data_IF_499777298867
#
_entry.id   IF_499777298867
#
_cell.length_a   1.000
_cell.length_b   1.000
_cell.length_c   1.000
_cell.angle_alpha   90.00
_cell.angle_beta   90.00
_cell.angle_gamma   90.00
#
_symmetry.space_group_name_H-M   'P 1'
#
loop_
_entity.id
_entity.type
_entity.pdbx_description
1 polymer ?
#
# COMPACT_ATOMS: atom_id res chain seq x y z
N UNK A 1 -9.36 -2.31 10.81
CA UNK A 1 -10.25 -2.14 9.97
C UNK A 1 -11.67 -1.63 10.93
N UNK A 2 -12.63 -0.91 10.02
CA UNK A 2 -13.51 -0.03 9.96
C UNK A 2 -13.40 0.96 11.08
N UNK A 3 -11.74 1.96 11.03
CA UNK A 3 -11.73 2.92 11.15
C UNK A 3 -11.47 4.24 9.94
N UNK A 4 -11.73 5.46 9.96
CA UNK A 4 -11.42 6.30 8.81
C UNK A 4 -9.42 6.31 8.58
N UNK A 5 -9.22 6.66 7.97
CA UNK A 5 -7.92 6.80 7.82
C UNK A 5 -7.00 7.65 7.92
N UNK A 6 -8.06 9.16 8.59
CA UNK A 6 -7.40 9.97 9.18
C UNK A 6 -7.25 9.77 10.63
N UNK A 7 -7.56 8.56 10.87
CA UNK A 7 -7.65 8.33 12.67
C UNK A 7 -6.69 7.20 12.70
N UNK A 8 -6.68 6.32 11.40
CA UNK A 8 -5.45 5.36 11.42
C UNK A 8 -3.71 6.01 11.61
N UNK A 9 -3.99 7.25 10.27
CA UNK A 9 -2.68 8.08 10.67
C UNK A 9 -2.42 8.80 11.72
N UNK A 10 -3.76 9.19 12.42
CA UNK A 10 -3.58 10.10 13.75
C UNK A 10 -2.85 8.79 14.71
N UNK A 11 -3.20 7.58 14.97
CA UNK A 11 -2.61 6.68 15.91
C UNK A 11 -1.21 6.12 15.36
N UNK A 12 -0.70 6.36 14.37
CA UNK A 12 0.82 6.05 13.98
C UNK A 12 1.70 7.31 14.20
N UNK A 13 0.93 8.18 13.54
CA UNK A 13 2.00 9.28 13.90
C UNK A 13 2.14 9.60 15.84
N UNK A 14 1.03 9.67 16.20
CA UNK A 14 1.31 9.32 18.06
C UNK A 14 2.09 8.48 18.56
N UNK A 15 2.06 6.75 18.15
CA UNK A 15 2.84 5.67 18.80
C UNK A 15 4.19 6.10 18.10
N UNK A 16 4.83 6.68 16.65
CA UNK A 16 6.32 7.20 16.30
C UNK A 16 6.27 8.39 17.02
N UNK A 17 5.73 9.43 17.59
CA UNK A 17 6.10 10.56 18.19
C UNK A 17 6.64 9.65 19.68
N UNK A 18 6.55 8.64 20.36
CA UNK A 18 6.75 8.20 21.25
C UNK A 18 7.85 7.65 21.07
N UNK A 19 8.36 7.20 20.34
CA UNK A 19 10.02 6.72 20.01
C UNK A 19 9.84 5.46 19.02
N UNK A 20 8.51 4.80 18.55
CA UNK A 20 7.92 3.46 18.08
C UNK A 20 8.39 3.76 16.69
N UNK A 21 8.56 3.00 15.42
CA UNK A 21 7.93 3.24 14.42
C UNK A 21 6.67 2.26 13.96
N UNK A 22 5.59 3.56 13.87
CA UNK A 22 4.57 2.92 13.11
C UNK A 22 4.10 3.27 12.25
N UNK A 23 3.64 3.08 10.85
CA UNK A 23 2.86 3.82 9.82
C UNK A 23 1.87 3.22 9.20
N UNK A 24 1.25 3.47 8.58
CA UNK A 24 0.21 3.42 7.37
C UNK A 24 0.86 2.64 5.98
N UNK A 25 1.28 1.57 5.94
CA UNK A 25 1.78 0.38 5.10
C UNK A 25 0.84 0.13 3.88
N UNK A 26 -0.37 -0.04 3.59
CA UNK A 26 -1.32 -0.42 2.59
C UNK A 26 -3.07 0.21 3.42
N UNK A 27 -3.32 0.91 2.07
CA UNK A 27 -4.83 1.58 1.96
C UNK A 27 -5.48 0.59 0.68
N UNK A 28 -5.70 -0.33 1.61
CA UNK A 28 -6.14 -1.25 0.89
C UNK A 28 -7.69 -1.14 0.56
N UNK A 29 -8.84 -0.53 0.91
CA UNK A 29 -9.80 -0.06 0.37
C UNK A 29 -10.61 0.80 1.85
N UNK A 30 -11.44 1.44 1.23
CA UNK A 30 -12.51 2.13 2.49
C UNK A 30 -12.60 1.24 3.99
N UNK A 31 -12.02 2.08 5.11
CA UNK A 31 -11.46 1.22 6.16
C UNK A 31 -11.31 0.25 6.12
N UNK A 32 -10.11 0.08 5.52
CA UNK A 32 -9.57 -1.53 5.38
C UNK A 32 -8.12 -0.77 5.03
N UNK A 33 -6.85 -0.58 6.41
CA UNK A 33 -5.81 -0.10 6.37
C UNK A 33 -4.60 -1.26 6.80
N UNK A 34 -4.26 -1.45 6.20
CA UNK A 34 -2.71 -2.36 6.99
C UNK A 34 -1.66 -1.76 7.68
N UNK A 35 -1.33 -1.41 9.02
CA UNK A 35 0.06 -0.59 9.73
C UNK A 35 1.29 -1.35 9.73
N UNK A 36 2.21 -0.98 9.59
CA UNK A 36 3.61 -1.61 9.59
C UNK A 36 4.32 -0.67 10.03
N UNK A 37 5.42 -1.40 11.09
CA UNK A 37 6.22 -1.08 12.21
C UNK A 37 6.77 -1.58 13.24
N UNK A 38 7.82 -1.53 14.15
CA UNK A 38 8.00 -2.12 15.30
C UNK A 38 7.13 -3.13 15.98
N UNK A 39 7.63 -4.52 16.86
CA UNK A 39 6.50 -4.94 17.21
C UNK A 39 6.12 -4.28 18.41
N UNK A 40 6.19 -3.47 19.44
CA UNK A 40 5.93 -2.64 20.29
C UNK A 40 5.06 -1.92 19.71
N UNK A 41 5.61 -0.84 18.74
CA UNK A 41 4.79 0.04 18.40
C UNK A 41 3.32 -0.81 17.73
N UNK A 42 3.49 -1.85 16.79
CA UNK A 42 2.27 -2.58 16.27
C UNK A 42 1.41 -2.88 17.60
N UNK A 43 2.34 -3.46 18.38
CA UNK A 43 0.87 -3.76 19.54
C UNK A 43 0.01 -2.52 20.12
N UNK A 44 1.10 -1.19 20.51
CA UNK A 44 0.47 -0.42 21.10
C UNK A 44 -0.64 0.28 19.72
N UNK A 45 -0.54 0.40 18.61
CA UNK A 45 -0.84 0.87 17.59
C UNK A 45 -2.46 -0.27 17.86
N UNK A 46 -2.61 -1.36 17.84
CA UNK A 46 -3.50 -2.13 18.06
C UNK A 46 -4.38 -1.96 19.17
N UNK A 47 -3.93 -1.47 20.29
CA UNK A 47 -4.73 -1.39 21.26
C UNK A 47 -5.39 0.42 21.46
N UNK A 48 -4.54 1.27 20.72
CA UNK A 48 -4.92 2.69 20.54
C UNK A 48 -5.93 1.83 19.74
N UNK A 49 -6.14 1.81 18.20
CA UNK A 49 -6.77 1.66 17.34
C UNK A 49 -8.53 0.75 18.22
N UNK A 50 -8.12 -0.18 18.60
CA UNK A 50 -9.11 -0.89 19.95
C UNK A 50 -10.06 0.28 20.37
N UNK A 51 -9.48 0.75 21.36
CA UNK A 51 -9.92 1.69 22.10
C UNK A 51 -10.87 3.19 21.16
N UNK A 52 -10.59 3.43 19.99
CA UNK A 52 -10.68 4.25 19.08
C UNK A 52 -12.17 3.57 18.18
N UNK A 53 -12.47 2.15 18.31
CA UNK A 53 -13.58 1.62 18.28
C UNK A 53 -13.08 1.19 16.64
N UNK A 54 -12.06 0.50 16.74
CA UNK A 54 -11.85 -0.44 15.42
C UNK A 54 -12.48 -1.79 15.62
N UNK A 55 -13.22 -2.24 14.88
CA UNK A 55 -13.98 -3.77 15.19
C UNK A 55 -13.01 -4.26 14.87
N UNK A 56 -11.61 -4.23 14.13
CA UNK A 56 -10.55 -5.05 14.19
C UNK A 56 -9.64 -4.68 14.31
N UNK A 57 -7.97 -5.17 15.13
CA UNK A 57 -6.86 -4.51 15.07
C UNK A 57 -6.18 -5.51 15.27
N UNK A 58 -5.34 -6.65 14.63
CA UNK A 58 -4.43 -7.82 14.89
C UNK A 58 -3.12 -7.61 14.66
N UNK A 59 -1.92 -8.05 14.86
CA UNK A 59 -0.99 -8.49 14.41
C UNK A 59 -1.15 -9.53 13.08
N UNK A 60 -0.21 -9.38 12.45
CA UNK A 60 -0.39 -10.01 10.89
C UNK A 60 0.83 -11.29 10.75
N UNK A 61 0.77 -12.05 10.61
CA UNK A 61 1.76 -13.52 10.66
C UNK A 61 3.08 -12.81 9.26
N UNK A 62 3.99 -12.18 9.36
CA UNK A 62 4.73 -11.54 8.46
C UNK A 62 6.08 -11.25 8.64
N UNK A 63 6.85 -11.56 7.56
CA UNK A 63 8.33 -11.91 7.81
C UNK A 63 9.08 -10.54 8.11
N UNK A 64 8.84 -9.43 7.99
CA UNK A 64 8.79 -8.15 7.96
C UNK A 64 8.06 -7.11 7.70
N UNK A 65 8.88 -6.10 8.40
CA UNK A 65 8.09 -4.49 8.13
C UNK A 65 7.86 -3.77 7.14
N UNK A 66 7.37 -4.24 6.33
CA UNK A 66 7.24 -4.07 4.66
C UNK A 66 6.47 -2.65 4.52
N UNK A 67 6.90 -2.00 3.60
CA UNK A 67 6.46 -0.29 2.92
C UNK A 67 6.79 0.54 4.66
N UNK A 68 7.51 0.49 5.37
CA UNK A 68 8.55 1.04 6.59
C UNK A 68 9.64 1.42 6.55
N UNK A 69 10.20 2.18 6.94
CA UNK A 69 11.45 3.06 7.22
C UNK A 69 12.25 1.38 7.90
N UNK A 70 11.99 0.83 8.36
CA UNK A 70 12.61 -0.33 8.98
C UNK A 70 13.00 -1.40 7.85
N UNK A 71 12.88 -1.17 6.41
CA UNK A 71 13.21 -1.66 5.31
C UNK A 71 14.04 -0.78 4.57
N UNK A 72 14.46 0.22 5.09
CA UNK A 72 16.13 1.02 4.56
C UNK A 72 16.96 0.07 4.13
N UNK A 73 17.38 -0.79 5.04
CA UNK A 73 19.00 -1.63 5.02
C UNK A 73 18.53 -2.64 3.74
N UNK A 74 17.19 -3.21 3.60
CA UNK A 74 16.59 -3.94 2.07
C UNK A 74 17.09 -3.10 0.88
N UNK A 75 16.31 -1.84 0.66
CA UNK A 75 16.34 -0.95 -0.20
C UNK A 75 17.41 -0.46 -0.92
N UNK A 76 18.88 -0.35 -0.18
CA UNK A 76 20.02 -0.02 -0.88
C UNK A 76 20.35 -1.43 -1.26
N UNK A 77 20.08 -2.58 -1.66
CA UNK A 77 20.17 -3.61 -2.25
C UNK A 77 19.25 -4.01 -3.72
N UNK A 78 17.99 -3.44 -3.28
CA UNK A 78 17.18 -3.69 -4.39
C UNK A 78 17.32 -1.99 -5.07
N UNK A 79 17.61 -0.95 -4.45
CA UNK A 79 18.15 0.18 -5.49
C UNK A 79 19.54 -0.04 -6.49
N UNK A 80 20.07 -0.64 -6.00
CA UNK A 80 21.32 -1.15 -6.54
C UNK A 80 21.41 -2.15 -7.81
N UNK A 81 19.95 -3.28 -7.66
CA UNK A 81 19.12 -3.69 -8.75
C UNK A 81 18.40 -3.18 -9.22
N UNK A 82 17.75 -2.13 -8.97
CA UNK A 82 16.80 -1.39 -9.83
C UNK A 82 17.73 -0.92 -10.51
N UNK A 83 18.90 -0.01 -10.55
CA UNK A 83 19.33 0.80 -11.05
C UNK A 83 19.98 -0.25 -12.05
N UNK A 84 20.85 -1.18 -12.04
CA UNK A 84 21.48 -1.77 -13.29
C UNK A 84 20.66 -2.86 -13.97
N UNK A 85 19.43 -2.53 -13.69
CA UNK A 85 18.08 -3.04 -15.10
C UNK A 85 18.15 -2.13 -15.95
N UNK A 86 17.92 -2.22 -17.24
CA UNK A 86 17.28 -1.43 -17.90
C UNK A 86 15.43 -1.74 -17.58
N UNK A 87 15.07 -0.71 -18.40
CA UNK A 87 13.50 -0.33 -18.00
C UNK A 87 13.51 0.36 -19.28
N UNK A 88 12.25 0.02 -20.07
CA UNK A 88 11.73 0.41 -20.93
C UNK A 88 10.87 1.44 -21.27
N UNK A 89 10.29 2.44 -22.36
CA UNK A 89 8.83 2.92 -22.05
C UNK A 89 8.02 2.20 -22.28
N UNK A 90 7.06 2.24 -21.24
CA UNK A 90 5.44 1.04 -21.36
C UNK A 90 4.75 1.22 -22.28
N UNK A 91 4.45 0.13 -23.12
CA UNK A 91 3.72 0.35 -23.86
C UNK A 91 1.94 1.16 -23.76
N UNK A 92 1.96 0.92 -21.99
CA UNK A 92 0.77 1.93 -21.72
C UNK A 92 1.79 2.18 -19.94
N UNK A 93 0.79 3.34 -19.86
CA UNK A 93 0.74 3.76 -18.17
C UNK A 93 0.60 3.07 -17.14
N UNK A 94 1.91 3.17 -16.26
CA UNK A 94 1.60 2.01 -15.12
C UNK A 94 1.39 2.96 -13.80
N UNK A 95 0.28 2.45 -13.16
CA UNK A 95 0.19 3.07 -11.93
C UNK A 95 0.73 2.64 -10.64
N UNK A 96 1.34 3.45 -10.08
CA UNK A 96 2.84 2.96 -8.92
C UNK A 96 2.20 3.42 -7.89
N UNK A 97 2.12 1.90 -6.83
CA UNK A 97 1.36 2.02 -5.82
C UNK A 97 1.74 3.60 -4.41
N UNK A 98 3.21 3.88 -5.06
CA UNK A 98 3.59 5.22 -4.07
C UNK A 98 2.85 6.41 -4.17
N UNK A 99 2.90 6.58 -4.73
CA UNK A 99 1.95 7.76 -5.68
C UNK A 99 -0.01 7.98 -6.19
N UNK A 100 0.06 6.50 -6.48
CA UNK A 100 -1.11 6.25 -6.84
C UNK A 100 -1.42 6.91 -8.25
N UNK A 101 -0.48 7.12 -8.93
CA UNK A 101 -0.63 7.97 -10.49
C UNK A 101 0.01 7.09 -11.44
N UNK A 102 -0.67 7.76 -12.66
CA UNK A 102 0.08 6.85 -14.19
C UNK A 102 1.24 7.56 -14.60
N UNK A 103 2.53 6.30 -14.60
CA UNK A 103 3.77 6.84 -15.24
C UNK A 103 4.30 6.31 -16.21
N UNK A 104 4.80 7.11 -17.77
CA UNK A 104 5.15 6.34 -18.73
C UNK A 104 6.97 6.54 -18.73
N UNK A 105 7.39 7.41 -18.13
CA UNK A 105 8.91 7.67 -18.17
C UNK A 105 9.56 6.73 -17.28
N UNK A 106 10.53 5.67 -17.83
CA UNK A 106 11.67 4.89 -17.16
C UNK A 106 12.32 4.89 -15.66
N UNK A 107 12.45 6.42 -16.20
CA UNK A 107 13.29 7.30 -15.11
C UNK A 107 12.32 7.44 -13.59
N UNK A 108 10.99 8.10 -13.96
CA UNK A 108 10.19 8.17 -12.72
C UNK A 108 9.67 6.79 -12.51
N UNK A 109 9.63 6.06 -13.30
CA UNK A 109 9.64 4.34 -13.01
C UNK A 109 10.20 3.52 -12.20
N UNK A 110 11.57 3.93 -12.75
CA UNK A 110 12.87 3.50 -11.28
C UNK A 110 12.78 3.95 -9.91
N UNK A 111 12.79 5.46 -10.17
CA UNK A 111 12.91 6.07 -9.09
C UNK A 111 11.31 5.59 -8.03
N UNK A 112 9.95 5.65 -8.51
CA UNK A 112 8.93 4.93 -7.37
C UNK A 112 8.91 3.55 -7.04
N UNK A 113 9.97 2.89 -7.65
CA UNK A 113 10.13 1.56 -7.61
C UNK A 113 10.88 1.49 -6.62
N UNK A 114 11.68 2.24 -6.23
CA UNK A 114 12.58 2.31 -5.16
C UNK A 114 12.00 3.02 -4.16
N UNK A 115 11.15 3.75 -3.89
CA UNK A 115 10.74 4.75 -3.06
C UNK A 115 9.67 3.70 -2.23
N UNK A 116 9.35 2.85 -3.49
CA UNK A 116 8.00 1.74 -3.01
C UNK A 116 7.91 1.09 -1.23
N UNK A 117 9.74 0.54 -1.79
CA UNK A 117 10.04 -0.24 -0.86
C UNK A 117 9.61 0.19 0.94
N UNK A 118 9.74 1.48 1.27
CA UNK A 118 9.87 2.22 2.66
C UNK A 118 8.60 3.02 2.36
N UNK A 119 7.84 3.05 1.06
CA UNK A 119 6.31 4.32 1.13
C UNK A 119 5.04 3.33 1.30
N UNK A 120 3.98 3.54 1.47
CA UNK A 120 2.58 3.24 1.79
C UNK A 120 2.49 2.30 0.11
N UNK A 121 1.56 1.73 0.13
CA UNK A 121 0.86 0.76 -0.92
C UNK A 121 -0.68 1.99 -1.09
N UNK A 122 -0.88 2.78 -1.63
CA UNK A 122 -2.02 3.49 -2.20
C UNK A 122 -2.54 3.14 -3.02
N UNK A 123 -3.04 1.54 -2.95
CA UNK A 123 -4.17 0.98 -3.45
C UNK A 123 -5.59 1.35 -3.95
N UNK A 124 -5.98 2.21 -2.75
CA UNK A 124 -7.49 2.37 -2.92
C UNK A 124 -7.64 3.92 -3.58
N UNK A 125 -6.29 4.55 -3.22
CA UNK A 125 -6.30 6.33 -4.58
C UNK A 125 -5.91 5.21 -6.02
N UNK A 126 -4.86 4.49 -6.37
CA UNK A 126 -4.76 3.90 -7.29
C UNK A 126 -6.33 3.48 -7.93
N UNK A 127 -6.63 2.89 -7.75
CA UNK A 127 -7.90 2.34 -8.28
C UNK A 127 -9.27 3.35 -8.46
N UNK A 128 -9.18 4.39 -7.97
CA UNK A 128 -9.72 5.86 -7.77
C UNK A 128 -9.25 6.58 -8.92
N UNK A 129 -8.08 6.74 -9.25
CA UNK A 129 -7.11 7.30 -10.08
C UNK A 129 -7.96 6.91 -10.80
N UNK A 130 -7.60 5.65 -11.40
CA UNK A 130 -7.86 4.49 -12.79
C UNK A 130 -9.53 4.66 -12.98
N UNK A 131 -10.48 4.75 -12.39
CA UNK A 131 -11.54 4.70 -12.35
C UNK A 131 -11.94 6.20 -13.11
N UNK A 132 -11.54 7.43 -12.24
CA UNK A 132 -11.04 8.73 -13.03
C UNK A 132 -10.90 8.88 -14.27
N UNK A 133 -9.75 7.95 -14.74
CA UNK A 133 -9.31 8.04 -15.89
C UNK A 133 -9.94 7.40 -17.10
N UNK A 134 -11.36 6.97 -16.44
CA UNK A 134 -11.76 6.22 -17.68
C UNK A 134 -11.92 4.67 -17.38
N UNK A 135 -11.17 3.79 -16.53
CA UNK A 135 -11.15 2.58 -16.13
C UNK A 135 -12.10 1.90 -15.63
N UNK A 136 -13.15 0.75 -16.70
CA UNK A 136 -14.22 0.36 -16.21
C UNK A 136 -14.31 -1.28 -16.03
N UNK A 137 -12.97 -1.77 -16.26
CA UNK A 137 -12.95 -3.14 -16.26
C UNK A 137 -11.46 -3.28 -15.81
N UNK A 138 -11.54 -4.56 -14.86
CA UNK A 138 -10.15 -4.79 -13.93
C UNK A 138 -10.13 -6.21 -14.30
N UNK A 139 -8.66 -6.38 -14.76
CA UNK A 139 -8.06 -8.28 -14.77
C UNK A 139 -7.47 -8.29 -13.68
N UNK A 140 -7.42 -9.01 -12.71
CA UNK A 140 -6.12 -9.23 -11.74
C UNK A 140 -5.06 -10.82 -12.40
N UNK A 141 -4.13 -10.75 -12.15
CA UNK A 141 -3.64 -11.04 -13.10
C UNK A 141 -2.83 -12.26 -12.10
N UNK A 142 -3.07 -13.40 -11.89
CA UNK A 142 -2.43 -14.06 -11.23
C UNK A 142 -3.21 -15.32 -10.10
N UNK A 143 -2.91 -15.73 -8.91
CA UNK A 143 -3.46 -16.97 -8.49
C UNK A 143 -4.81 -16.08 -6.93
N UNK A 144 -5.70 -16.61 -7.04
CA UNK A 144 -6.59 -15.58 -5.89
C UNK A 144 -7.66 -14.73 -6.86
N UNK A 145 -8.34 -13.80 -5.75
CA UNK A 145 -9.11 -12.82 -6.05
C UNK A 145 -8.95 -11.74 -5.10
N UNK A 146 -7.92 -11.69 -4.27
CA UNK A 146 -7.73 -10.58 -3.57
C UNK A 146 -8.01 -8.92 -4.06
N UNK A 147 -7.49 -8.76 -5.07
CA UNK A 147 -7.87 -7.29 -5.66
C UNK A 147 -8.71 -6.86 -6.40
N UNK A 148 -9.61 -8.33 -7.22
CA UNK A 148 -10.70 -8.64 -7.44
C UNK A 148 -11.76 -7.61 -6.01
N UNK A 149 -11.43 -7.99 -5.05
CA UNK A 149 -12.63 -7.74 -3.73
C UNK A 149 -12.14 -6.65 -3.13
N UNK A 150 -11.27 -5.93 -3.09
CA UNK A 150 -10.73 -5.02 -3.35
C UNK A 150 -11.15 -3.78 -4.10
N UNK A 151 -11.15 -3.71 -5.72
CA UNK A 151 -11.67 -3.18 -6.29
C UNK A 151 -13.27 -3.07 -6.13
N UNK A 152 -14.19 -4.03 -5.90
CA UNK A 152 -15.43 -4.19 -5.86
C UNK A 152 -15.89 -3.20 -4.30
N UNK A 153 -15.38 -3.26 -3.44
CA UNK A 153 -14.97 -2.12 -2.17
C UNK A 153 -15.02 -0.84 -2.24
N UNK A 154 -13.61 -0.68 -3.03
CA UNK A 154 -13.15 0.78 -3.78
C UNK A 154 -14.47 1.09 -4.15
N UNK A 155 -14.96 0.42 -5.69
CA UNK A 155 -16.03 1.11 -6.44
C UNK A 155 -16.67 -0.13 -7.02
N UNK A 156 -17.99 -0.41 -6.84
CA UNK A 156 -18.77 -1.50 -6.87
C UNK A 156 -19.57 -0.83 -8.12
N UNK A 157 -19.29 0.09 -9.39
CA UNK A 157 -19.96 0.19 -10.99
C UNK A 157 -18.95 -0.81 -11.48
N UNK A 158 -17.48 -0.62 -10.93
CA UNK A 158 -16.75 -1.63 -12.33
C UNK A 158 -16.79 -3.19 -12.67
N UNK A 159 -16.08 -3.60 -13.57
CA UNK A 159 -15.75 -5.16 -12.92
C UNK A 159 -15.04 -5.61 -12.55
N UNK A 160 -14.41 -6.67 -12.28
CA UNK A 160 -13.62 -6.91 -11.76
C UNK A 160 -13.42 -8.70 -11.55
N UNK A 161 -12.85 -9.25 -12.43
CA UNK A 161 -11.99 -10.60 -12.84
C UNK A 161 -11.05 -11.18 -12.57
N UNK A 162 -10.16 -12.55 -13.01
CA UNK A 162 -9.43 -12.52 -12.61
C UNK A 162 -8.37 -13.78 -13.83
N UNK A 163 -7.27 -14.12 -13.97
CA UNK A 163 -6.84 -14.77 -14.53
C UNK A 163 -6.19 -15.59 -14.37
N UNK A 164 -5.91 -17.06 -14.27
CA UNK A 164 -4.39 -17.78 -13.22
C UNK A 164 -3.83 -18.10 -14.09
#
# INVERSE_FOLDING_TARGET
>A
IALPDEKVEEICATVTAEGEVCVPANYNCPGQIVISGSVPGIEKACELMKAAGAKRALPLKVGGAFHSPLMDPAKIELEAAINATEVHTPKCPVYQNVDALPHTDPAEIKKNLVAQLTASVRWTQTVKNMVANGATDFTECGPGAVLQGLIKKIDSTVSAHGIA
#
